data_IF_906644869613
#
_entry.id   IF_906644869613
#
_cell.length_a   1.000
_cell.length_b   1.000
_cell.length_c   1.000
_cell.angle_alpha   90.00
_cell.angle_beta   90.00
_cell.angle_gamma   90.00
#
_symmetry.space_group_name_H-M   'P 1'
#
loop_
_entity.id
_entity.type
_entity.pdbx_description
1 polymer ?
#
# COMPACT_ATOMS: atom_id res chain seq x y z
N UNK A 1 37.94 -61.00 -48.14
CA UNK A 1 37.79 -61.35 -47.16
C UNK A 1 38.18 -60.33 -45.92
N UNK A 2 36.84 -59.89 -45.68
CA UNK A 2 37.23 -58.44 -44.10
C UNK A 2 36.12 -58.96 -43.51
N UNK A 3 36.57 -59.25 -42.27
CA UNK A 3 35.85 -59.02 -41.08
C UNK A 3 36.22 -58.32 -39.73
N UNK A 4 35.61 -57.01 -39.45
CA UNK A 4 35.98 -56.43 -38.00
C UNK A 4 34.91 -56.73 -37.17
N UNK A 5 35.13 -57.21 -35.95
CA UNK A 5 34.12 -57.31 -35.34
C UNK A 5 33.77 -55.89 -34.63
N UNK A 6 32.66 -55.76 -34.65
CA UNK A 6 31.58 -54.44 -33.86
C UNK A 6 31.53 -54.81 -32.14
N UNK A 7 32.20 -53.86 -31.62
CA UNK A 7 32.05 -53.53 -29.72
C UNK A 7 30.99 -53.19 -29.84
N UNK A 8 30.40 -53.57 -28.47
CA UNK A 8 28.83 -52.74 -27.82
C UNK A 8 29.59 -51.76 -27.35
N UNK A 9 28.69 -50.21 -27.30
CA UNK A 9 28.93 -49.32 -26.53
C UNK A 9 27.66 -49.20 -25.90
N UNK A 10 27.88 -49.83 -24.71
CA UNK A 10 27.26 -49.45 -23.39
C UNK A 10 26.76 -47.88 -23.34
N UNK A 11 25.18 -47.57 -23.23
CA UNK A 11 24.79 -46.17 -23.23
C UNK A 11 24.60 -45.67 -21.58
N UNK A 12 25.35 -45.59 -21.13
CA UNK A 12 25.45 -45.13 -19.31
C UNK A 12 24.06 -43.95 -19.52
N UNK A 13 22.99 -43.94 -19.24
CA UNK A 13 21.87 -43.41 -19.14
C UNK A 13 22.25 -42.28 -17.66
N UNK A 14 23.13 -41.48 -17.79
CA UNK A 14 23.15 -40.48 -16.85
C UNK A 14 21.74 -39.55 -16.03
N UNK A 15 21.13 -40.25 -15.12
CA UNK A 15 19.86 -39.62 -14.59
C UNK A 15 20.28 -38.24 -13.67
N UNK A 16 20.10 -36.90 -14.40
CA UNK A 16 20.36 -35.48 -14.20
C UNK A 16 19.29 -35.81 -13.32
N UNK A 17 19.36 -36.40 -12.15
CA UNK A 17 18.81 -35.51 -10.60
C UNK A 17 19.07 -33.76 -10.71
N UNK A 18 17.78 -33.22 -11.32
CA UNK A 18 17.68 -31.54 -11.41
C UNK A 18 17.38 -31.12 -10.06
N UNK A 19 18.05 -30.57 -9.10
CA UNK A 19 17.45 -30.43 -7.88
C UNK A 19 15.83 -29.89 -7.93
N UNK A 20 15.27 -29.89 -7.66
CA UNK A 20 13.95 -29.61 -7.66
C UNK A 20 14.18 -28.17 -7.31
N UNK A 21 13.81 -26.77 -8.42
CA UNK A 21 14.00 -25.88 -7.42
C UNK A 21 13.74 -25.41 -5.99
N UNK A 22 14.03 -25.46 -5.19
CA UNK A 22 13.40 -25.19 -3.67
C UNK A 22 12.69 -24.14 -3.96
N UNK A 23 11.42 -24.36 -3.48
CA UNK A 23 10.25 -23.20 -3.25
C UNK A 23 10.50 -22.40 -2.86
N UNK A 24 10.43 -21.24 -2.81
CA UNK A 24 11.17 -20.36 -2.55
C UNK A 24 10.23 -20.22 -1.05
N UNK A 25 11.30 -20.56 0.01
CA UNK A 25 10.29 -20.78 1.56
C UNK A 25 10.04 -19.28 1.75
N UNK A 26 8.30 -19.10 2.05
CA UNK A 26 7.97 -18.14 2.99
C UNK A 26 8.65 -17.47 4.06
N UNK A 27 8.85 -16.09 4.36
CA UNK A 27 8.97 -15.45 5.21
C UNK A 27 9.03 -16.29 7.04
N UNK A 28 10.06 -16.39 7.59
CA UNK A 28 9.93 -16.92 8.62
C UNK A 28 9.50 -15.88 9.90
N UNK A 29 9.21 -14.49 9.17
CA UNK A 29 9.32 -13.55 10.95
C UNK A 29 7.72 -13.60 11.28
N UNK A 30 7.45 -13.43 12.46
CA UNK A 30 6.59 -13.52 13.39
C UNK A 30 4.95 -12.82 12.66
N UNK A 31 5.42 -11.50 12.20
CA UNK A 31 3.86 -10.82 11.35
C UNK A 31 4.54 -10.43 10.24
N UNK A 32 3.56 -10.49 9.07
CA UNK A 32 4.08 -9.93 8.04
C UNK A 32 2.52 -9.67 7.02
N UNK A 33 2.75 -8.76 6.33
CA UNK A 33 1.92 -8.07 5.13
C UNK A 33 2.44 -8.34 3.88
N UNK A 34 2.32 -8.77 2.61
CA UNK A 34 2.47 -8.56 1.55
C UNK A 34 1.13 -8.09 0.32
N UNK A 35 1.14 -6.95 0.00
CA UNK A 35 0.21 -6.12 -0.64
C UNK A 35 0.35 -5.67 -2.26
N UNK A 36 -0.18 -5.67 -3.12
CA UNK A 36 -0.19 -5.15 -4.15
C UNK A 36 -1.36 -3.86 -4.54
N UNK A 37 -0.45 -3.00 -4.53
CA UNK A 37 -1.47 -1.50 -4.28
C UNK A 37 -2.25 -1.61 -5.85
N UNK A 38 -1.85 -2.12 -6.76
CA UNK A 38 -2.72 -1.89 -8.37
C UNK A 38 -4.13 -2.26 -8.59
N UNK A 39 -3.75 -3.68 -7.32
CA UNK A 39 -5.46 -4.60 -7.34
C UNK A 39 -6.21 -4.38 -6.03
N UNK A 40 -5.47 -3.77 -5.15
CA UNK A 40 -5.82 -3.49 -4.13
C UNK A 40 -5.74 -4.85 -2.91
N UNK A 41 -5.02 -5.60 -3.31
CA UNK A 41 -5.21 -7.36 -2.66
C UNK A 41 -3.90 -7.21 -1.85
N UNK A 42 -4.62 -7.73 -0.58
CA UNK A 42 -3.19 -8.80 0.11
C UNK A 42 -3.16 -10.07 -0.28
N UNK A 43 -1.76 -10.14 -0.34
CA UNK A 43 -1.77 -11.38 -1.00
C UNK A 43 -0.69 -12.32 -1.00
N UNK A 44 -0.22 -11.80 0.68
CA UNK A 44 0.40 -12.78 2.10
C UNK A 44 -0.04 -12.26 3.20
N UNK A 45 -0.33 -12.96 3.83
CA UNK A 45 -0.55 -12.33 5.48
C UNK A 45 -0.16 -13.46 6.43
N UNK A 46 0.65 -12.89 7.57
CA UNK A 46 0.53 -13.85 9.02
C UNK A 46 0.39 -13.34 9.63
N UNK A 47 -0.46 -13.28 10.84
CA UNK A 47 -0.71 -13.01 12.09
C UNK A 47 -0.65 -11.33 11.70
N UNK A 48 -1.24 -10.82 11.03
CA UNK A 48 -1.40 -9.33 10.24
C UNK A 48 -2.14 -8.20 10.94
N UNK A 49 -3.12 -8.73 11.62
CA UNK A 49 -4.49 -8.27 12.03
C UNK A 49 -3.74 -8.04 13.68
N UNK A 50 -2.50 -8.68 14.01
CA UNK A 50 -2.04 -8.61 15.58
C UNK A 50 -1.69 -6.73 15.89
N UNK A 51 -2.34 -6.48 17.11
CA UNK A 51 -1.94 -5.21 17.96
C UNK A 51 -0.70 -4.91 18.45
N UNK A 52 0.65 -4.78 17.92
CA UNK A 52 1.79 -4.62 18.17
C UNK A 52 2.05 -3.35 18.20
N UNK A 53 3.37 -2.76 18.97
CA UNK A 53 3.82 -1.24 18.88
C UNK A 53 4.33 -1.38 17.37
N UNK A 54 3.96 -0.45 17.02
CA UNK A 54 4.58 0.19 15.73
C UNK A 54 6.24 0.28 15.39
N UNK A 55 6.37 1.14 16.72
CA UNK A 55 7.72 2.16 16.40
C UNK A 55 7.94 3.09 15.91
N UNK A 56 8.93 3.17 15.04
CA UNK A 56 9.27 4.43 14.05
C UNK A 56 8.27 4.23 12.87
N UNK A 57 7.65 2.95 12.74
CA UNK A 57 6.77 2.99 11.54
C UNK A 57 5.04 3.88 11.51
N UNK A 58 5.32 4.47 12.62
CA UNK A 58 4.06 4.98 13.48
C UNK A 58 4.62 6.55 12.17
N UNK A 59 6.22 6.87 12.00
CA UNK A 59 6.29 8.17 11.07
C UNK A 59 5.92 7.93 9.96
N UNK A 60 5.53 6.58 9.19
CA UNK A 60 4.27 6.99 8.10
C UNK A 60 2.94 7.47 8.53
N UNK A 61 2.89 7.49 9.01
CA UNK A 61 1.58 8.46 9.59
C UNK A 61 1.66 9.52 9.74
N UNK A 62 2.51 10.14 10.90
CA UNK A 62 3.39 11.35 10.43
C UNK A 62 3.40 12.05 9.56
N UNK A 63 4.39 11.36 8.61
CA UNK A 63 4.27 11.99 6.93
C UNK A 63 3.20 12.00 6.56
N UNK A 64 2.37 11.21 6.65
CA UNK A 64 0.90 11.33 5.81
C UNK A 64 0.04 12.60 6.06
N UNK A 65 0.20 12.83 7.93
CA UNK A 65 -0.51 14.37 8.10
C UNK A 65 0.14 15.46 7.68
N UNK A 66 1.67 15.36 7.81
CA UNK A 66 2.44 16.52 7.73
C UNK A 66 2.48 16.64 5.84
N UNK A 67 2.60 16.20 5.25
CA UNK A 67 2.04 15.54 3.91
C UNK A 67 1.02 17.19 3.36
N UNK A 68 -0.13 16.03 4.25
CA UNK A 68 -2.28 16.77 4.18
C UNK A 68 -1.40 18.37 4.15
N UNK A 69 -0.83 18.48 5.21
CA UNK A 69 -0.91 20.16 5.89
C UNK A 69 -0.14 20.90 5.00
N UNK A 70 1.32 20.25 4.00
CA UNK A 70 1.52 20.62 2.97
C UNK A 70 1.28 21.09 1.81
N UNK A 71 0.03 20.02 1.25
CA UNK A 71 -1.03 20.04 0.42
C UNK A 71 -1.84 21.25 0.45
N UNK A 72 -2.12 21.37 1.58
CA UNK A 72 -3.59 22.00 1.72
C UNK A 72 -2.61 23.42 2.21
N UNK A 73 -2.05 23.94 2.38
CA UNK A 73 -0.95 25.34 2.54
C UNK A 73 -0.73 25.66 3.82
N UNK A 74 -1.25 24.73 5.18
CA UNK A 74 -1.22 25.51 6.42
C UNK A 74 0.32 25.36 6.81
N UNK A 75 1.05 24.75 5.75
CA UNK A 75 2.56 24.83 6.09
C UNK A 75 3.53 24.70 4.79
N UNK A 76 4.46 25.42 4.53
CA UNK A 76 5.68 25.65 3.44
C UNK A 76 6.84 24.51 3.82
N UNK A 77 7.38 23.99 2.82
CA UNK A 77 8.60 23.22 3.19
C UNK A 77 9.95 23.98 3.40
N UNK A 78 9.80 25.28 3.39
CA UNK A 78 10.61 26.46 3.70
C UNK A 78 10.30 27.32 4.47
N UNK A 79 9.34 27.14 5.12
CA UNK A 79 9.15 27.71 6.92
C UNK A 79 10.36 27.41 8.01
N UNK A 80 10.56 27.85 8.37
CA UNK A 80 12.07 28.32 9.73
C UNK A 80 10.57 27.54 11.03
N UNK A 81 11.11 26.75 11.65
CA UNK A 81 10.92 26.01 12.88
C UNK A 81 11.74 26.25 14.05
N UNK A 82 11.94 26.80 15.19
CA UNK A 82 12.72 26.74 16.40
C UNK A 82 11.68 25.41 17.21
N UNK A 83 12.94 24.66 17.20
CA UNK A 83 12.44 23.61 18.38
C UNK A 83 12.27 23.93 19.93
N UNK A 84 11.39 23.15 20.02
CA UNK A 84 10.61 23.43 21.66
C UNK A 84 11.62 22.72 22.44
N UNK A 85 12.00 22.90 23.58
CA UNK A 85 12.70 21.69 24.91
C UNK A 85 11.60 20.73 24.63
N UNK A 86 10.25 20.50 24.37
CA UNK A 86 9.51 19.55 24.87
C UNK A 86 10.36 18.54 23.46
N UNK A 87 10.22 18.96 22.07
CA UNK A 87 10.64 18.07 21.16
C UNK A 87 11.94 17.71 21.30
N UNK A 88 12.54 18.48 22.32
CA UNK A 88 13.95 17.90 21.94
C UNK A 88 14.16 17.41 23.09
N UNK A 89 13.64 16.70 23.74
CA UNK A 89 13.52 16.17 25.38
C UNK A 89 14.08 14.53 24.70
N UNK A 90 15.20 14.13 25.76
CA UNK A 90 15.70 12.67 25.51
C UNK A 90 14.90 11.51 25.75
N UNK A 91 15.25 10.67 24.93
CA UNK A 91 14.12 9.59 25.46
C UNK A 91 15.45 8.18 25.13
N UNK A 92 15.66 7.10 25.52
CA UNK A 92 16.35 6.16 25.76
C UNK A 92 16.40 5.65 24.31
N UNK A 93 17.46 5.52 23.94
CA UNK A 93 17.81 4.74 22.66
C UNK A 93 17.22 5.60 21.56
N UNK A 94 16.66 6.69 21.25
CA UNK A 94 15.99 7.42 19.86
C UNK A 94 16.89 7.95 18.75
N UNK A 95 16.86 7.73 17.72
CA UNK A 95 17.58 7.99 16.68
C UNK A 95 17.36 9.30 16.30
N UNK A 96 17.95 10.64 16.14
CA UNK A 96 17.62 11.88 16.03
C UNK A 96 18.69 12.75 14.90
N UNK A 97 17.96 13.68 14.60
CA UNK A 97 18.49 14.92 13.93
C UNK A 97 19.93 15.28 14.56
N UNK A 98 19.86 15.13 15.79
CA UNK A 98 20.58 16.33 17.00
C UNK A 98 19.61 17.89 17.21
N UNK A 99 19.20 18.22 16.87
CA UNK A 99 18.23 19.57 16.88
C UNK A 99 18.64 20.48 18.09
N UNK A 100 19.10 21.56 17.70
CA UNK A 100 19.41 22.27 19.06
C UNK A 100 18.28 23.48 19.52
N UNK A 101 18.14 23.51 20.34
CA UNK A 101 17.28 25.16 21.39
C UNK A 101 17.63 25.93 20.51
N UNK A 102 16.22 27.38 19.76
CA UNK A 102 17.25 28.23 19.33
C UNK A 102 17.59 28.34 18.06
N UNK A 103 17.77 27.12 17.43
CA UNK A 103 18.49 26.88 15.95
C UNK A 103 17.38 26.57 14.94
N UNK A 104 17.02 27.98 14.37
CA UNK A 104 15.95 27.18 13.36
C UNK A 104 16.15 26.09 12.17
N UNK A 105 15.68 25.62 11.96
CA UNK A 105 15.04 24.56 11.15
C UNK A 105 13.95 24.51 9.92
N UNK A 106 14.17 24.25 8.98
CA UNK A 106 13.36 24.04 8.09
C UNK A 106 12.59 23.06 7.90
N UNK A 107 11.22 23.19 7.26
CA UNK A 107 10.21 22.00 7.66
C UNK A 107 10.78 20.57 6.29
N UNK A 108 11.71 20.73 5.42
CA UNK A 108 12.01 19.96 4.56
C UNK A 108 12.92 19.52 5.23
N UNK A 109 14.39 20.03 5.48
CA UNK A 109 15.27 19.18 6.78
C UNK A 109 14.28 18.57 7.41
N UNK A 110 13.77 18.86 8.47
CA UNK A 110 13.06 18.09 9.27
C UNK A 110 12.36 16.75 8.46
N UNK A 111 11.71 16.67 7.34
CA UNK A 111 11.53 15.71 6.80
C UNK A 111 12.22 15.24 6.31
N UNK A 112 13.47 15.53 5.63
CA UNK A 112 14.44 14.59 4.87
C UNK A 112 15.12 13.70 6.56
N UNK A 113 15.17 14.31 7.51
CA UNK A 113 15.84 13.93 8.91
C UNK A 113 14.68 12.79 9.65
N UNK A 114 13.22 12.65 9.48
CA UNK A 114 12.92 11.93 9.99
C UNK A 114 12.53 10.57 9.58
N UNK A 115 12.44 11.20 7.38
CA UNK A 115 11.66 9.87 6.46
C UNK A 115 13.46 9.44 6.27
N UNK A 116 14.45 9.64 6.79
CA UNK A 116 16.01 9.19 6.32
C UNK A 116 16.02 8.13 7.33
N UNK A 117 16.31 9.37 8.80
CA UNK A 117 17.11 8.39 10.00
C UNK A 117 15.70 8.07 10.81
N UNK A 118 14.74 8.13 10.34
CA UNK A 118 13.67 7.73 11.69
C UNK A 118 13.79 8.76 12.87
N UNK A 119 14.54 10.01 12.54
CA UNK A 119 14.48 11.25 13.21
C UNK A 119 13.03 11.63 14.28
N UNK A 120 13.24 10.83 15.42
CA UNK A 120 11.96 11.33 16.86
C UNK A 120 11.91 12.50 17.02
N UNK A 121 12.87 13.80 17.27
CA UNK A 121 12.80 14.85 17.41
C UNK A 121 12.53 15.67 16.11
N UNK A 122 12.75 15.23 15.18
CA UNK A 122 11.96 15.75 13.83
C UNK A 122 10.63 15.53 13.67
N UNK A 123 9.76 14.52 14.16
CA UNK A 123 8.81 13.98 14.05
C UNK A 123 7.96 14.87 15.28
N UNK A 124 8.62 15.05 16.28
CA UNK A 124 7.84 16.02 17.02
C UNK A 124 7.87 17.74 17.36
N UNK A 125 9.11 18.06 16.05
CA UNK A 125 8.59 19.53 15.96
C UNK A 125 7.77 19.79 14.70
N UNK A 126 7.76 18.67 13.95
CA UNK A 126 6.55 18.62 12.68
C UNK A 126 5.09 18.57 13.41
N UNK A 127 5.21 17.46 14.36
CA UNK A 127 3.56 17.53 14.73
C UNK A 127 3.53 18.93 15.56
N UNK A 128 4.33 19.41 16.59
CA UNK A 128 4.06 20.68 17.21
C UNK A 128 3.94 22.08 16.28
N UNK A 129 4.50 21.98 15.04
CA UNK A 129 4.12 22.90 13.48
C UNK A 129 3.14 22.53 13.12
N UNK A 130 2.55 21.54 12.85
CA UNK A 130 1.16 21.25 12.19
C UNK A 130 -0.30 21.42 12.98
N UNK A 131 -0.07 20.92 14.55
CA UNK A 131 -1.14 20.67 15.65
C UNK A 131 -0.74 21.72 16.52
N UNK A 132 0.01 22.67 16.83
CA UNK A 132 0.68 23.20 18.42
C UNK A 132 1.35 22.46 19.23
N UNK A 133 0.55 21.08 19.39
CA UNK A 133 1.15 20.10 20.37
C UNK A 133 0.98 19.01 20.09
N UNK A 134 1.73 17.93 20.55
CA UNK A 134 1.71 16.20 20.04
C UNK A 134 0.60 15.66 20.16
N UNK A 135 -0.62 15.83 21.53
CA UNK A 135 -1.38 15.37 21.46
C UNK A 135 -2.98 15.65 20.31
N UNK A 136 -2.39 17.02 20.00
CA UNK A 136 -3.66 17.00 18.72
C UNK A 136 -3.22 16.79 17.61
N UNK A 137 -1.64 16.46 17.55
CA UNK A 137 -1.47 15.79 16.50
C UNK A 137 -1.81 14.21 16.26
N UNK A 138 -1.64 13.59 17.48
CA UNK A 138 -1.80 11.77 17.33
C UNK A 138 -3.14 12.17 16.83
N UNK A 139 -4.30 13.26 17.43
CA UNK A 139 -6.04 13.14 17.49
C UNK A 139 -6.31 13.20 15.96
N UNK A 140 -5.13 14.25 15.14
CA UNK A 140 -5.30 14.15 13.69
C UNK A 140 -5.23 12.64 12.80
N UNK A 141 -3.52 12.28 13.86
CA UNK A 141 -3.25 10.47 13.41
C UNK A 141 -4.51 9.97 13.13
N UNK A 142 -5.13 9.83 14.34
CA UNK A 142 -6.43 8.72 14.39
C UNK A 142 -7.86 9.18 13.65
N UNK A 143 -7.74 10.61 13.19
CA UNK A 143 -8.67 11.01 11.94
C UNK A 143 -8.34 10.64 10.55
N UNK A 144 -7.19 10.06 10.47
CA UNK A 144 -6.83 9.20 9.36
C UNK A 144 -6.15 7.99 9.33
N UNK A 145 -6.98 7.38 10.83
CA UNK A 145 -6.94 5.75 10.77
C UNK A 145 -8.27 5.62 10.57
N UNK A 146 -9.28 6.72 11.00
CA UNK A 146 -10.74 6.17 11.16
C UNK A 146 -11.01 6.60 9.46
N UNK A 147 -10.43 7.38 8.84
CA UNK A 147 -10.61 7.57 7.50
C UNK A 147 -9.99 6.53 6.30
N UNK A 148 -9.06 6.03 6.57
CA UNK A 148 -8.24 4.95 6.01
C UNK A 148 -8.82 3.77 6.16
N UNK A 149 -9.87 3.58 7.42
CA UNK A 149 -10.17 2.44 7.48
C UNK A 149 -9.25 1.33 8.36
N UNK A 150 -8.26 2.02 8.90
CA UNK A 150 -6.92 0.74 10.12
C UNK A 150 -7.34 0.16 10.94
N UNK A 151 -7.72 -0.58 10.99
CA UNK A 151 -9.01 -1.22 12.08
C UNK A 151 -8.04 -1.56 13.78
N UNK A 152 -7.45 -1.85 13.18
CA UNK A 152 -6.23 -2.16 14.41
C UNK A 152 -4.84 -1.16 14.68
N UNK A 153 -4.95 -0.01 14.77
CA UNK A 153 -4.32 1.06 14.37
C UNK A 153 -4.95 2.29 15.76
N UNK A 154 -3.96 2.40 16.39
CA UNK A 154 -4.24 3.82 17.17
C UNK A 154 -3.11 4.45 17.36
N UNK A 155 -2.69 5.65 17.09
CA UNK A 155 -1.65 6.28 17.38
C UNK A 155 -1.60 7.08 18.77
N UNK A 156 -0.70 7.13 19.86
CA UNK A 156 -0.44 8.08 20.86
C UNK A 156 0.41 9.06 20.74
N UNK A 157 1.51 9.14 20.05
CA UNK A 157 2.66 9.91 19.78
C UNK A 157 3.09 9.87 18.15
N UNK A 158 3.53 11.41 17.92
CA UNK A 158 4.05 11.37 16.49
C UNK A 158 5.48 10.77 16.13
N UNK A 159 5.88 10.42 16.75
CA UNK A 159 7.80 9.60 17.18
C UNK A 159 7.35 8.13 17.32
N UNK A 160 6.45 7.37 17.80
CA UNK A 160 6.35 5.85 17.68
C UNK A 160 7.44 5.61 18.92
N UNK A 161 7.41 6.70 19.94
CA UNK A 161 7.82 6.30 21.47
C UNK A 161 6.71 5.15 22.23
N UNK A 162 7.36 4.37 23.05
CA UNK A 162 6.64 3.55 23.50
C UNK A 162 5.30 4.06 24.24
N UNK A 163 4.49 4.04 24.25
CA UNK A 163 3.34 4.38 25.18
C UNK A 163 1.83 3.80 25.15
N UNK A 164 1.03 3.81 26.33
CA UNK A 164 0.20 3.02 26.50
C UNK A 164 -1.21 3.14 25.40
N UNK A 165 -1.41 2.23 24.76
CA UNK A 165 -2.25 2.46 23.94
C UNK A 165 -1.96 2.75 22.62
N UNK A 166 -0.81 2.86 22.38
CA UNK A 166 -0.09 2.89 21.28
C UNK A 166 0.29 1.52 20.38
N UNK A 167 -0.98 1.38 18.91
CA UNK A 167 -0.66 0.10 18.45
C UNK A 167 -0.70 0.27 17.14
N UNK A 168 -0.49 -0.59 15.94
CA UNK A 168 -0.97 -0.79 14.93
C UNK A 168 -1.05 -2.27 14.55
N UNK A 169 -0.60 -2.55 13.23
CA UNK A 169 -0.71 -3.94 12.48
C UNK A 169 -0.20 -4.10 11.21
N UNK A 170 0.67 -5.15 11.14
CA UNK A 170 1.05 -5.55 9.70
C UNK A 170 0.02 -5.14 8.51
N UNK A 171 -1.11 -5.40 8.56
CA UNK A 171 -2.16 -4.84 7.82
C UNK A 171 -2.23 -3.47 7.51
N UNK A 172 -2.27 -2.84 9.21
CA UNK A 172 -2.36 -1.71 8.29
C UNK A 172 -1.80 -0.67 7.92
N UNK A 173 -0.57 -1.10 8.46
CA UNK A 173 0.90 -0.21 8.11
C UNK A 173 0.80 -0.41 6.56
N UNK A 174 0.65 -1.78 5.93
CA UNK A 174 1.11 -2.32 4.42
C UNK A 174 -0.29 -1.29 3.91
N UNK A 175 -1.10 -1.28 3.95
CA UNK A 175 -2.65 -0.31 3.70
C UNK A 175 -1.79 1.21 4.26
N UNK A 176 -1.64 1.51 4.83
CA UNK A 176 -0.87 3.04 5.41
C UNK A 176 0.13 3.34 4.58
N UNK A 177 1.13 2.42 4.17
CA UNK A 177 1.90 2.72 3.16
C UNK A 177 1.54 2.94 1.64
N UNK A 178 0.59 1.95 1.44
CA UNK A 178 0.06 2.43 -0.31
C UNK A 178 -1.21 3.40 0.03
N UNK A 179 -1.57 3.89 1.01
CA UNK A 179 -2.58 4.90 1.01
C UNK A 179 -1.02 6.17 1.09
N UNK A 180 -0.22 6.46 1.69
CA UNK A 180 0.49 7.37 1.21
C UNK A 180 0.97 7.53 -0.31
N UNK A 181 1.38 6.21 -0.78
CA UNK A 181 2.17 6.34 -1.94
C UNK A 181 1.05 6.73 -3.31
N UNK A 182 -0.26 6.42 -2.94
CA UNK A 182 -1.30 7.11 -3.83
C UNK A 182 -1.70 8.46 -3.47
N UNK A 183 -1.60 8.66 -2.43
CA UNK A 183 -2.19 10.38 -2.01
C UNK A 183 -0.92 11.92 -2.31
N UNK A 184 0.29 10.81 -2.25
CA UNK A 184 1.94 11.45 -1.98
C UNK A 184 2.62 10.65 -2.79
N UNK A 185 2.47 10.64 -4.00
CA UNK A 185 3.70 10.16 -5.24
C UNK A 185 4.99 10.25 -4.94
N UNK A 186 4.68 12.10 -5.52
CA UNK A 186 6.17 12.80 -5.24
C UNK A 186 7.00 13.15 -4.04
N UNK A 187 6.43 12.28 -2.53
CA UNK A 187 7.42 12.37 -1.62
C UNK A 187 7.63 10.77 -1.98
N UNK A 188 8.06 10.11 -2.59
CA UNK A 188 8.33 8.40 -2.41
C UNK A 188 9.99 8.96 -2.55
N UNK A 189 10.37 10.16 -3.85
CA UNK A 189 11.86 10.00 -3.88
C UNK A 189 12.40 10.48 -2.55
N UNK A 190 11.98 10.87 -1.36
CA UNK A 190 11.95 11.22 -0.13
C UNK A 190 13.01 9.78 0.87
N UNK A 191 11.83 8.89 0.66
CA UNK A 191 11.90 7.45 1.00
C UNK A 191 13.50 7.12 0.26
N UNK A 192 13.48 6.89 -0.50
CA UNK A 192 14.48 6.41 -1.63
C UNK A 192 16.11 7.17 -1.22
N UNK A 193 16.37 8.14 -0.50
CA UNK A 193 17.57 8.40 -0.05
C UNK A 193 18.06 7.76 1.08
N UNK A 194 19.29 7.52 0.43
CA UNK A 194 20.17 6.49 1.45
C UNK A 194 20.69 7.56 2.25
N UNK A 195 21.35 8.66 2.25
CA UNK A 195 21.61 9.57 2.93
C UNK A 195 21.38 10.77 2.86
N UNK A 196 21.14 11.67 4.47
CA UNK A 196 21.31 12.52 4.26
C UNK A 196 22.30 13.54 4.92
N UNK A 197 21.49 14.86 5.42
CA UNK A 197 23.25 15.58 6.14
C UNK A 197 22.11 16.70 6.77
N UNK A 198 22.61 16.83 8.06
CA UNK A 198 22.08 18.58 8.50
C UNK A 198 23.06 18.96 9.52
N UNK A 199 22.92 20.30 9.36
CA UNK A 199 24.25 20.94 10.29
C UNK A 199 25.89 19.91 10.19
N UNK A 200 25.97 19.78 9.02
CA UNK A 200 27.90 19.02 9.02
C UNK A 200 27.51 17.51 9.72
N UNK A 201 26.76 16.81 10.35
CA UNK A 201 26.30 15.56 10.65
C UNK A 201 25.29 14.67 9.17
N UNK A 202 26.16 13.65 9.14
CA UNK A 202 25.48 12.96 7.99
C UNK A 202 24.47 11.88 8.55
N UNK A 203 23.27 11.32 8.15
CA UNK A 203 22.25 10.99 8.66
C UNK A 203 22.26 9.42 7.64
N UNK A 204 21.80 8.70 8.06
CA UNK A 204 21.92 7.43 7.63
C UNK A 204 20.68 6.50 7.15
N UNK A 205 20.21 5.86 6.23
CA UNK A 205 18.81 5.07 6.19
C UNK A 205 19.32 4.10 6.48
N UNK A 206 18.64 3.88 7.59
CA UNK A 206 18.63 2.15 8.22
C UNK A 206 18.28 1.20 7.36
N UNK A 207 17.22 1.36 6.72
CA UNK A 207 16.81 0.48 5.34
C UNK A 207 17.67 -0.11 4.41
N UNK A 208 18.53 -1.14 4.75
CA UNK A 208 19.98 -1.72 4.01
C UNK A 208 19.44 -2.15 2.33
N UNK A 209 17.85 -2.03 2.34
CA UNK A 209 17.74 -3.06 0.78
C UNK A 209 17.69 -1.82 0.07
N UNK A 210 17.61 -0.68 0.16
CA UNK A 210 18.06 0.45 -0.85
C UNK A 210 19.60 0.82 -1.44
N UNK A 211 20.32 -0.72 -0.89
CA UNK A 211 21.48 -0.79 -1.35
C UNK A 211 21.16 -2.24 -2.05
N UNK A 212 20.92 -3.03 -1.16
CA UNK A 212 20.88 -4.25 -1.67
C UNK A 212 19.90 -5.02 -2.86
N UNK A 213 18.66 -4.22 -2.64
CA UNK A 213 17.96 -4.42 -4.07
C UNK A 213 17.06 -3.06 -4.84
N UNK A 214 17.93 -2.90 -6.74
CA UNK A 214 17.99 -1.99 -6.96
C UNK A 214 16.30 -1.67 -7.49
N UNK A 215 15.26 -2.21 -7.01
CA UNK A 215 14.06 -2.19 -7.44
C UNK A 215 13.37 -1.61 -5.56
N UNK A 216 13.97 -1.85 -4.42
CA UNK A 216 13.74 -1.01 -3.41
C UNK A 216 13.63 0.30 -3.56
N UNK A 217 12.40 1.20 -3.19
CA UNK A 217 12.52 2.62 -3.09
C UNK A 217 11.75 3.59 -1.92
N UNK A 218 11.76 2.66 -0.72
CA UNK A 218 11.67 2.88 0.28
C UNK A 218 10.98 1.64 1.69
N UNK A 219 10.43 1.69 2.63
CA UNK A 219 9.86 3.18 3.09
C UNK A 219 10.40 3.66 4.53
N UNK A 220 10.20 2.62 5.41
CA UNK A 220 10.32 2.95 7.13
C UNK A 220 11.01 1.23 7.43
N UNK A 221 11.80 2.13 8.43
CA UNK A 221 12.50 0.77 9.33
C UNK A 221 11.76 1.40 10.84
N UNK A 222 11.96 -0.05 12.00
CA UNK A 222 11.77 0.55 12.58
C UNK A 222 12.38 -0.76 14.16
N UNK A 223 12.76 -0.33 15.37
CA UNK A 223 13.42 -1.12 16.14
C UNK A 223 12.33 -0.98 17.70
N UNK A 224 11.63 -2.05 18.11
CA UNK A 224 10.91 -1.98 19.56
C UNK A 224 11.68 -3.02 20.30
N UNK A 225 11.95 -2.59 21.17
CA UNK A 225 12.82 -3.86 22.85
C UNK A 225 11.98 -4.72 22.75
N UNK A 226 12.07 -5.91 22.83
CA UNK A 226 11.13 -6.86 23.11
C UNK A 226 10.53 -7.73 22.12
N UNK A 227 10.07 -6.70 21.28
CA UNK A 227 9.44 -6.92 19.98
C UNK A 227 10.64 -7.32 18.68
N UNK A 228 11.61 -6.92 18.63
CA UNK A 228 12.95 -7.07 17.52
C UNK A 228 12.30 -5.90 16.27
N UNK A 229 13.10 -5.98 15.35
CA UNK A 229 13.14 -5.81 13.90
C UNK A 229 12.02 -5.42 13.11
N UNK A 230 11.73 -4.32 12.31
CA UNK A 230 10.58 -4.02 11.26
C UNK A 230 10.91 -3.15 9.86
N UNK A 231 10.20 -3.39 9.38
CA UNK A 231 10.47 -3.29 8.15
C UNK A 231 9.18 -2.90 7.09
N UNK A 232 9.01 -1.47 6.81
CA UNK A 232 7.33 -0.84 5.28
C UNK A 232 8.83 -0.91 4.69
N UNK A 233 8.38 -2.04 3.49
CA UNK A 233 9.77 -2.12 1.89
C UNK A 233 7.95 -1.43 1.36
N UNK A 234 8.78 -0.97 0.43
CA UNK A 234 8.35 -0.86 -1.12
C UNK A 234 9.26 -0.88 -1.95
N UNK A 235 8.46 -1.93 -3.11
CA UNK A 235 9.74 -1.92 -4.46
C UNK A 235 8.67 -2.13 -5.54
N UNK A 236 9.12 -1.89 -6.65
CA UNK A 236 8.72 -1.44 -8.55
C UNK A 236 9.46 -1.96 -9.46
N UNK A 237 8.69 -3.12 -9.90
CA UNK A 237 9.34 -3.92 -11.17
C UNK A 237 8.83 -3.63 -12.40
N UNK A 238 9.26 -3.29 -13.41
CA UNK A 238 8.95 -2.49 -14.62
C UNK A 238 7.67 -1.73 -13.74
N UNK A 239 6.17 -1.95 -14.54
CA UNK A 239 5.00 -0.92 -14.12
C UNK A 239 4.43 -1.72 -12.74
N UNK A 240 4.67 -3.16 -12.27
CA UNK A 240 4.69 -3.57 -10.80
C UNK A 240 4.66 -2.98 -9.73
N UNK A 241 4.28 -2.53 -8.83
CA UNK A 241 4.29 -2.26 -7.32
C UNK A 241 3.81 -3.47 -6.43
N UNK A 242 4.95 -3.74 -5.39
CA UNK A 242 4.41 -4.32 -4.23
C UNK A 242 4.99 -3.85 -2.80
N UNK A 243 3.96 -4.08 -2.03
CA UNK A 243 4.18 -3.35 -0.35
C UNK A 243 4.47 -4.19 0.19
N UNK A 244 5.29 -5.02 1.37
CA UNK A 244 5.83 -5.49 2.17
C UNK A 244 5.55 -4.85 3.50
N UNK A 245 5.40 -5.18 4.49
CA UNK A 245 5.89 -5.09 6.35
C UNK A 245 6.18 -6.54 6.70
N UNK A 246 7.27 -6.28 7.47
CA UNK A 246 7.91 -7.38 7.79
C UNK A 246 8.00 -6.75 9.78
N UNK A 247 7.65 -7.65 10.70
CA UNK A 247 7.59 -7.35 12.07
C UNK A 247 8.14 -7.74 12.85
N UNK A 248 9.00 -8.07 13.73
CA UNK A 248 9.54 -8.46 14.94
C UNK A 248 10.55 -9.90 14.46
N UNK A 249 11.69 -9.45 13.38
CA UNK A 249 12.92 -9.67 13.38
C UNK A 249 13.76 -10.27 14.43
N UNK A 250 14.29 -10.88 14.67
CA UNK A 250 15.25 -10.93 15.73
C UNK A 250 16.77 -10.27 15.60
N UNK A 251 17.07 -9.64 14.09
CA UNK A 251 17.79 -8.59 13.87
C UNK A 251 17.76 -7.94 12.62
N UNK A 252 18.55 -7.14 12.83
CA UNK A 252 18.45 -5.93 11.40
C UNK A 252 18.78 -6.43 9.67
N UNK A 253 19.65 -7.13 9.96
CA UNK A 253 19.84 -8.89 8.75
C UNK A 253 19.08 -9.04 8.34
N UNK A 254 18.33 -10.20 9.54
CA UNK A 254 16.61 -11.18 9.57
C UNK A 254 16.07 -10.49 8.62
N UNK A 255 15.25 -9.12 9.27
CA UNK A 255 14.65 -8.05 8.65
C UNK A 255 14.87 -7.71 7.56
N UNK A 256 16.04 -7.52 7.01
CA UNK A 256 16.17 -7.24 5.30
C UNK A 256 15.77 -8.33 4.71
N UNK A 257 16.49 -9.58 4.71
CA UNK A 257 16.65 -10.90 4.74
C UNK A 257 14.99 -11.32 4.30
N UNK A 258 13.96 -11.30 5.18
CA UNK A 258 13.06 -11.81 5.22
C UNK A 258 11.71 -10.76 4.22
N UNK A 259 12.15 -9.28 4.51
CA UNK A 259 11.68 -8.40 3.49
C UNK A 259 11.83 -8.88 1.95
N UNK A 260 12.77 -8.83 1.43
CA UNK A 260 13.53 -9.16 0.35
C UNK A 260 12.95 -10.38 -0.14
N UNK A 261 12.89 -11.87 1.09
CA UNK A 261 12.10 -13.01 0.29
C UNK A 261 10.75 -12.56 0.22
N UNK A 262 9.91 -11.77 1.20
CA UNK A 262 8.39 -12.09 0.45
C UNK A 262 8.01 -10.92 -0.83
N UNK A 263 9.29 -9.93 -0.93
CA UNK A 263 9.07 -9.01 -2.16
C UNK A 263 9.46 -9.83 -3.31
N UNK A 264 10.41 -10.73 -3.31
CA UNK A 264 10.87 -12.06 -4.47
C UNK A 264 9.93 -12.70 -4.65
N UNK A 265 8.81 -13.29 -3.26
CA UNK A 265 7.82 -14.47 -3.59
C UNK A 265 6.78 -13.94 -4.25
N UNK A 266 6.51 -12.20 -3.91
CA UNK A 266 5.39 -11.99 -4.39
C UNK A 266 5.41 -11.38 -5.66
N UNK A 267 6.59 -11.10 -6.29
CA UNK A 267 6.79 -11.06 -7.97
C UNK A 267 6.79 -12.31 -8.79
N UNK A 268 7.19 -13.06 -7.98
CA UNK A 268 7.52 -14.13 -8.78
C UNK A 268 6.36 -15.31 -8.91
N UNK A 269 5.66 -15.62 -7.95
CA UNK A 269 4.50 -16.60 -7.48
C UNK A 269 3.24 -15.89 -7.60
N UNK A 270 3.02 -14.39 -7.96
CA UNK A 270 1.98 -13.91 -8.62
C UNK A 270 1.97 -12.52 -9.70
N UNK A 271 1.06 -12.64 -10.67
CA UNK A 271 0.40 -11.69 -11.69
C UNK A 271 -0.35 -10.68 -11.54
N UNK A 272 0.13 -9.54 -11.99
CA UNK A 272 -1.36 -8.54 -11.92
C UNK A 272 -1.89 -8.20 -13.64
N UNK A 273 -3.12 -8.23 -13.34
CA UNK A 273 -4.01 -8.28 -14.38
C UNK A 273 -4.93 -7.52 -14.57
N UNK A 274 -4.46 -6.27 -15.89
CA UNK A 274 -5.83 -5.57 -16.18
C UNK A 274 -6.65 -6.13 -16.59
N UNK A 275 -8.12 -6.08 -15.67
CA UNK A 275 -9.32 -6.47 -16.46
C UNK A 275 -9.61 -5.75 -17.35
N UNK A 276 -10.16 -3.95 -17.10
CA UNK A 276 -10.84 -3.50 -17.71
C UNK A 276 -10.33 -2.46 -17.27
N UNK A 277 -10.23 -1.26 -18.31
CA UNK A 277 -9.84 0.54 -18.15
C UNK A 277 -10.78 1.39 -17.86
N UNK A 278 -10.13 2.39 -17.43
CA UNK A 278 -11.45 3.44 -16.92
C UNK A 278 -11.78 3.66 -17.64
N UNK A 279 -13.16 4.21 -17.78
CA UNK A 279 -14.44 4.29 -18.70
C UNK A 279 -14.35 3.25 -19.91
N UNK A 280 -13.63 2.39 -20.13
CA UNK A 280 -13.88 1.21 -20.85
C UNK A 280 -15.50 0.33 -20.44
N UNK A 281 -16.66 0.90 -21.56
CA UNK A 281 -17.80 0.42 -21.34
C UNK A 281 -17.86 -1.11 -21.25
N UNK A 282 -18.47 -2.20 -20.05
CA UNK A 282 -18.47 -3.43 -19.87
C UNK A 282 -19.18 -3.93 -20.48
N UNK A 283 -20.82 -3.06 -20.26
CA UNK A 283 -21.59 -3.37 -20.74
C UNK A 283 -23.08 -2.17 -20.81
N UNK A 284 -24.13 -2.53 -21.75
CA UNK A 284 -25.03 -1.09 -22.18
C UNK A 284 -25.73 -1.70 -21.63
N UNK A 285 -26.37 -1.29 -20.50
CA UNK A 285 -27.54 -1.78 -19.36
C UNK A 285 -28.64 -0.82 -19.95
N UNK A 286 -30.08 -1.44 -19.78
CA UNK A 286 -31.58 -0.65 -19.78
C UNK A 286 -32.07 0.52 -18.80
N UNK A 287 -32.32 1.56 -19.19
CA UNK A 287 -32.30 2.91 -18.64
C UNK A 287 -34.05 3.32 -18.69
N UNK A 288 -34.84 2.90 -17.90
CA UNK A 288 -36.32 3.35 -17.89
C UNK A 288 -36.46 4.66 -17.26
N UNK A 289 -37.18 5.46 -18.15
CA UNK A 289 -37.88 7.05 -17.47
C UNK A 289 -36.73 7.62 -18.04
N UNK A 290 -35.75 7.66 -18.40
CA UNK A 290 -34.71 8.62 -19.36
C UNK A 290 -34.43 9.03 -20.68
N UNK A 291 -33.91 10.07 -20.83
CA UNK A 291 -33.37 10.87 -21.91
C UNK A 291 -33.19 9.65 -22.84
N UNK A 292 -32.26 8.29 -22.19
CA UNK A 292 -31.83 7.72 -23.25
C UNK A 292 -32.20 6.37 -22.62
N UNK A 293 -32.93 5.46 -23.52
CA UNK A 293 -33.07 4.24 -23.49
C UNK A 293 -31.94 3.14 -22.58
N UNK A 294 -30.67 3.52 -23.14
CA UNK A 294 -29.53 2.46 -23.12
C UNK A 294 -28.32 3.26 -22.00
N UNK A 295 -27.93 2.73 -20.98
CA UNK A 295 -26.93 3.16 -20.61
C UNK A 295 -25.47 2.59 -20.52
N UNK A 296 -24.60 2.63 -20.64
CA UNK A 296 -22.98 2.07 -20.82
C UNK A 296 -22.66 2.68 -19.17
N UNK A 297 -21.87 1.11 -18.92
CA UNK A 297 -21.72 0.61 -17.31
C UNK A 297 -20.29 -0.18 -17.72
N UNK A 298 -19.38 0.69 -16.47
CA UNK A 298 -18.34 0.54 -16.57
C UNK A 298 -17.33 0.61 -14.94
N UNK A 299 -16.12 1.09 -14.92
CA UNK A 299 -15.43 1.35 -13.67
C UNK A 299 -15.04 2.77 -14.06
N UNK A 300 -14.81 3.79 -13.21
CA UNK A 300 -13.84 4.58 -12.66
C UNK A 300 -12.58 4.84 -12.95
N UNK A 301 -11.67 4.05 -12.73
CA UNK A 301 -10.85 3.90 -12.97
C UNK A 301 -10.44 2.87 -13.50
N UNK A 302 -9.15 2.14 -13.56
CA UNK A 302 -8.49 1.07 -13.85
C UNK A 302 -8.62 -0.02 -13.53
N UNK A 303 -8.97 -1.47 -13.75
CA UNK A 303 -9.44 -2.67 -12.36
C UNK A 303 -8.02 -3.98 -12.63
N UNK A 304 -7.28 -4.04 -11.80
CA UNK A 304 -6.36 -4.92 -12.00
C UNK A 304 -7.00 -6.13 -11.07
N UNK A 305 -6.58 -7.26 -11.29
CA UNK A 305 -6.60 -8.21 -10.08
C UNK A 305 -5.33 -8.76 -10.15
N UNK A 306 -4.60 -9.11 -8.97
CA UNK A 306 -3.56 -9.88 -8.94
C UNK A 306 -4.12 -11.40 -8.72
N UNK A 307 -3.39 -12.71 -8.99
CA UNK A 307 -3.22 -14.13 -9.09
C UNK A 307 -2.12 -14.57 -9.10
N UNK A 308 -2.13 -15.63 -8.69
CA UNK A 308 -1.24 -16.99 -8.90
C UNK A 308 -0.83 -16.97 -10.00
N UNK A 309 0.45 -16.98 -10.26
CA UNK A 309 0.99 -17.35 -11.65
C UNK A 309 0.53 -18.41 -12.30
N UNK A 310 -0.40 -18.12 -13.65
CA UNK A 310 -1.10 -19.35 -13.78
C UNK A 310 -2.34 -19.74 -13.78
N UNK A 311 -3.08 -19.16 -12.99
CA UNK A 311 -4.38 -19.26 -12.55
C UNK A 311 -5.01 -18.62 -13.49
N UNK A 312 -4.86 -17.83 -14.31
CA UNK A 312 -5.73 -17.36 -15.09
C UNK A 312 -6.78 -18.28 -16.00
N UNK A 313 -6.82 -18.75 -16.57
CA UNK A 313 -7.68 -19.74 -17.24
C UNK A 313 -9.26 -19.94 -15.89
N UNK A 314 -8.44 -20.21 -14.87
CA UNK A 314 -9.37 -20.43 -13.28
C UNK A 314 -10.46 -19.00 -13.02
N UNK A 315 -9.83 -17.94 -13.60
CA UNK A 315 -10.63 -16.97 -12.83
C UNK A 315 -12.24 -16.78 -14.00
N UNK A 316 -12.80 -16.54 -13.27
CA UNK A 316 -14.62 -16.24 -13.45
C UNK A 316 -14.67 -14.90 -13.29
N UNK A 317 -16.13 -14.16 -14.10
CA UNK A 317 -16.61 -12.70 -13.51
C UNK A 317 -17.57 -13.31 -14.20
N UNK A 318 -18.99 -12.39 -13.13
CA UNK A 318 -20.38 -12.36 -13.07
C UNK A 318 -20.73 -11.00 -13.06
N UNK A 319 -21.46 -10.27 -13.47
CA UNK A 319 -22.08 -8.69 -13.26
C UNK A 319 -23.30 -9.04 -13.10
N UNK A 320 -23.38 -8.21 -11.61
CA UNK A 320 -25.00 -8.51 -11.36
C UNK A 320 -25.32 -6.47 -11.46
N UNK A 321 -26.46 -6.45 -11.76
CA UNK A 321 -26.65 -5.12 -12.42
C UNK A 321 -28.39 -5.30 -12.09
N UNK A 322 -28.41 -3.42 -10.96
CA UNK A 322 -29.62 -3.09 -10.36
C UNK A 322 -31.01 -3.21 -11.51
N UNK A 323 -31.68 -3.84 -11.56
CA UNK A 323 -32.59 -4.10 -12.59
C UNK A 323 -34.13 -4.14 -11.82
N UNK A 324 -35.08 -3.11 -12.36
CA UNK A 324 -34.82 -1.96 -13.18
C UNK A 324 -34.19 -1.03 -12.96
N UNK A 325 -33.30 -0.01 -13.64
CA UNK A 325 -32.49 0.94 -13.71
C UNK A 325 -33.59 1.70 -14.02
N UNK A 326 -33.93 2.78 -13.09
CA UNK A 326 -34.50 4.20 -13.15
C UNK A 326 -33.96 5.48 -13.36
N UNK A 327 -34.16 6.19 -14.30
CA UNK A 327 -33.62 7.85 -14.33
C UNK A 327 -34.33 8.39 -13.28
N UNK A 328 -33.32 9.77 -12.64
CA UNK A 328 -32.23 9.79 -12.97
C UNK A 328 -30.98 9.38 -12.61
N UNK A 329 -29.93 8.71 -13.41
CA UNK A 329 -29.00 8.44 -12.98
C UNK A 329 -27.89 9.36 -12.81
N UNK A 330 -26.66 9.42 -12.55
CA UNK A 330 -25.69 10.26 -12.41
C UNK A 330 -24.61 9.17 -12.82
N UNK A 331 -23.65 10.32 -13.48
CA UNK A 331 -22.09 9.60 -13.70
C UNK A 331 -21.52 9.19 -12.87
N UNK A 332 -20.87 8.43 -12.22
CA UNK A 332 -20.29 7.78 -11.15
C UNK A 332 -21.02 6.84 -10.29
N UNK A 333 -22.79 6.91 -10.73
CA UNK A 333 -23.23 6.39 -9.55
C UNK A 333 -23.02 4.99 -10.21
N UNK A 334 -23.18 3.70 -8.63
CA UNK A 334 -23.48 2.69 -8.69
C UNK A 334 -24.43 1.85 -9.16
N UNK A 335 -24.38 0.55 -9.81
CA UNK A 335 -25.40 -0.06 -10.95
C UNK A 335 -25.08 -1.08 -11.04
N UNK A 336 -23.89 -1.84 -10.48
CA UNK A 336 -23.69 -3.08 -10.30
C UNK A 336 -22.68 -3.57 -9.57
N UNK A 337 -22.46 -4.75 -9.47
CA UNK A 337 -21.02 -5.23 -8.84
C UNK A 337 -20.74 -6.31 -10.11
N UNK A 338 -19.14 -6.36 -10.39
CA UNK A 338 -18.88 -7.85 -11.22
C UNK A 338 -17.82 -8.24 -9.85
N UNK A 339 -18.53 -9.47 -9.77
CA UNK A 339 -18.02 -10.97 -8.47
C UNK A 339 -17.01 -11.26 -9.65
N UNK A 340 -16.23 -11.42 -9.34
CA UNK A 340 -14.72 -12.13 -9.33
C UNK A 340 -14.76 -13.56 -8.59
N UNK A 341 -14.40 -14.53 -9.10
CA UNK A 341 -14.31 -15.84 -8.57
C UNK A 341 -12.84 -16.72 -9.15
N UNK A 342 -12.07 -17.30 -8.17
CA UNK A 342 -10.91 -18.08 -8.58
C UNK A 342 -11.69 -19.67 -8.76
N UNK A 343 -11.24 -20.06 -9.50
CA UNK A 343 -11.68 -21.94 -9.01
C UNK A 343 -13.30 -22.16 -8.40
N UNK A 344 -14.22 -21.37 -8.72
CA UNK A 344 -15.03 -21.15 -8.34
C UNK A 344 -15.26 -20.37 -6.86
N UNK A 345 -14.15 -20.05 -6.45
CA UNK A 345 -14.18 -19.57 -4.88
C UNK A 345 -14.66 -18.26 -4.80
N UNK A 346 -15.41 -17.25 -4.35
CA UNK A 346 -14.85 -15.94 -3.85
C UNK A 346 -14.38 -15.04 -4.00
N UNK A 347 -13.12 -14.18 -4.86
CA UNK A 347 -12.31 -13.86 -5.01
C UNK A 347 -12.23 -11.92 -5.18
N UNK A 348 -13.32 -11.08 -5.48
CA UNK A 348 -13.42 -9.98 -5.34
C UNK A 348 -14.74 -9.30 -6.27
N UNK A 349 -15.45 -8.61 -5.27
CA UNK A 349 -16.35 -7.96 -5.56
C UNK A 349 -16.10 -6.43 -5.73
N UNK A 350 -16.38 -5.88 -7.43
CA UNK A 350 -15.93 -4.78 -7.84
C UNK A 350 -17.32 -3.89 -8.26
N UNK A 351 -17.54 -2.70 -7.38
CA UNK A 351 -18.43 -1.88 -7.79
C UNK A 351 -18.52 -1.91 -9.05
N UNK A 352 -19.68 -1.71 -10.19
CA UNK A 352 -19.72 -1.21 -11.32
C UNK A 352 -20.21 0.23 -11.27
N UNK A 353 -20.00 1.15 -12.23
CA UNK A 353 -20.75 2.41 -12.47
C UNK A 353 -21.22 2.92 -13.56
N UNK A 354 -22.41 3.80 -13.48
CA UNK A 354 -22.43 4.49 -14.56
C UNK A 354 -21.22 5.15 -15.04
N UNK A 355 -21.49 5.45 -16.53
CA UNK A 355 -20.15 6.14 -17.31
C UNK A 355 -20.74 7.51 -18.14
N UNK A 356 -21.88 7.59 -17.86
CA UNK A 356 -22.58 9.01 -18.29
C UNK A 356 -23.99 9.23 -17.36
N UNK A 357 -24.11 9.93 -17.10
CA UNK A 357 -25.59 10.97 -16.75
C UNK A 357 -26.44 10.47 -17.77
N UNK A 358 -27.79 10.07 -17.13
CA UNK A 358 -29.04 9.99 -17.59
C UNK A 358 -30.09 10.72 -16.91
N UNK A 359 -30.62 11.67 -17.48
CA UNK A 359 -31.49 13.07 -16.55
C UNK A 359 -33.00 11.99 -17.43
N UNK A 360 -33.56 12.69 -16.02
CA UNK A 360 -35.48 12.29 -16.88
C UNK A 360 -35.71 12.80 -17.70
N UNK A 361 -36.66 11.92 -18.28
CA UNK A 361 -37.67 11.73 -19.74
C UNK A 361 -38.60 12.66 -19.44
N UNK A 362 -39.22 13.30 -20.77
CA UNK A 362 -40.05 14.21 -20.71
C UNK A 362 -41.32 12.74 -19.95
N UNK A 363 -43.06 13.90 -19.68
CA UNK A 363 -43.95 13.14 -19.56
C UNK A 363 -44.36 12.21 -19.83
N UNK A 364 -44.30 12.26 -21.17
CA UNK A 364 -45.01 11.35 -21.83
C UNK A 364 -43.88 9.96 -22.24
N UNK A 365 -42.96 10.23 -22.39
CA UNK A 365 -41.73 8.78 -22.83
C UNK A 365 -41.95 8.10 -20.93
N UNK A 366 -41.75 8.92 -20.46
CA UNK A 366 -41.95 8.11 -18.68
C UNK A 366 -43.33 7.34 -18.41
N UNK A 367 -44.76 7.85 -18.97
CA UNK A 367 -45.69 7.37 -19.17
C UNK A 367 -45.88 5.90 -20.16
N UNK A 368 -45.01 5.73 -20.60
CA UNK A 368 -45.15 4.77 -21.91
C UNK A 368 -44.20 3.64 -20.81
N UNK A 369 -43.05 4.07 -20.92
CA UNK A 369 -42.63 3.03 -20.00
C UNK A 369 -43.13 2.72 -18.69
N UNK A 370 -43.93 3.54 -17.94
CA UNK A 370 -44.52 2.90 -16.56
C UNK A 370 -45.46 2.04 -17.02
N UNK A 371 -46.43 1.74 -18.24
CA UNK A 371 -46.93 0.72 -18.83
C UNK A 371 -45.92 -0.06 -19.36
N UNK A 372 -45.09 -0.35 -19.80
CA UNK A 372 -43.98 -1.01 -20.02
C UNK A 372 -43.58 -2.12 -18.83
N UNK A 373 -43.05 -1.18 -18.03
CA UNK A 373 -42.50 -1.94 -16.48
C UNK A 373 -43.82 -2.73 -15.83
N UNK A 374 -44.94 -2.49 -16.42
CA UNK A 374 -46.41 -2.98 -15.62
C UNK A 374 -46.16 -4.41 -15.90
N UNK A 375 -45.88 -4.78 -16.94
CA UNK A 375 -46.46 -5.83 -17.56
C UNK A 375 -44.86 -6.47 -18.13
N UNK A 376 -43.70 -6.33 -17.03
CA UNK A 376 -42.58 -6.75 -16.97
C UNK A 376 -42.88 -7.94 -15.31
#
# INVERSE_FOLDING_TARGET
MGFIPMKYAALLIAFIWLPAAAAAALPSAPHYALYDPASAQMLLAKNADARIAPGALTQLMTAYVVFGALRDGDITLHRELIPTQYALRPQQKEPRMLLQSGVAVTVDELLQGMIVQSARDAARVLAEAVAHHELAFADRMNAEVARLGLRDTRFANASGADEAGHYSSARDLVLLAAALLRDFPDQLPRYARRRASHNGIELYNPNRLLWLDPYVDGLQTAQVDGLGFSVAASARRGQRRLLAVVIGAASSGQRDSEAQRLLNHGFREFESLLLYRQKQAVKAVRVWKGTRDRLDIGFATDRYVTLPLGAREQLSARLETAEPLLAPVHAGQQVGILHLALDGQPLLDVPVVALQSVPLANVFARGVDAMRLWFR
#
